data_IF_259052917543
#
_entry.id   IF_259052917543
#
_cell.length_a   1.000
_cell.length_b   1.000
_cell.length_c   1.000
_cell.angle_alpha   90.00
_cell.angle_beta   90.00
_cell.angle_gamma   90.00
#
_symmetry.space_group_name_H-M   'P 1'
#
loop_
_entity.id
_entity.type
_entity.pdbx_description
1 polymer ?
#
# COMPACT_ATOMS: atom_id res chain seq x y z
N UNK A 1 -7.06 18.50 11.52
CA UNK A 1 -7.80 17.53 12.27
C UNK A 1 -6.94 16.27 12.44
N UNK A 2 -6.78 16.04 13.93
CA UNK A 2 -5.92 15.24 14.44
C UNK A 2 -5.04 13.66 14.16
N UNK A 3 -4.21 13.84 13.63
CA UNK A 3 -3.42 12.90 13.31
C UNK A 3 -2.72 12.05 14.61
N UNK A 4 -2.81 11.58 15.54
CA UNK A 4 -2.71 10.70 15.94
C UNK A 4 -2.44 9.25 15.98
N UNK A 5 -1.31 8.78 15.49
CA UNK A 5 -0.70 7.39 14.90
C UNK A 5 0.64 7.02 15.75
N UNK A 6 0.82 7.33 16.22
CA UNK A 6 2.11 7.45 17.07
C UNK A 6 2.59 7.02 18.59
N UNK A 7 3.20 6.10 18.42
CA UNK A 7 3.69 5.49 20.09
C UNK A 7 4.87 6.25 20.43
N UNK A 8 5.54 6.88 21.84
CA UNK A 8 6.96 7.77 22.04
C UNK A 8 7.95 7.58 21.36
N UNK A 9 8.99 8.23 20.54
CA UNK A 9 10.38 7.77 20.30
C UNK A 9 10.55 7.08 18.81
N UNK A 10 11.14 8.16 17.65
CA UNK A 10 11.31 7.30 16.43
C UNK A 10 10.01 6.96 15.86
N UNK A 11 8.97 7.03 15.50
CA UNK A 11 7.74 6.57 15.68
C UNK A 11 7.65 6.22 13.51
N UNK A 12 7.83 5.13 13.70
CA UNK A 12 7.41 4.21 12.11
C UNK A 12 6.06 4.50 12.06
N UNK A 13 5.36 5.51 11.48
CA UNK A 13 4.07 5.24 12.12
C UNK A 13 3.59 5.36 10.50
N UNK A 14 2.45 4.81 10.18
CA UNK A 14 1.93 4.58 8.94
C UNK A 14 1.25 5.97 8.23
N UNK A 15 1.40 6.17 7.03
CA UNK A 15 0.82 7.75 6.41
C UNK A 15 -0.68 7.18 6.40
N UNK A 16 -1.49 8.71 6.29
CA UNK A 16 -2.82 8.50 5.96
C UNK A 16 -3.03 7.86 4.41
N UNK A 17 -2.04 8.90 3.84
CA UNK A 17 -1.66 7.76 2.42
C UNK A 17 -1.02 6.91 2.09
N UNK A 18 -1.27 5.49 2.06
CA UNK A 18 -0.05 4.47 1.59
C UNK A 18 -0.27 4.31 0.36
N UNK A 19 1.43 4.60 -0.70
CA UNK A 19 1.45 4.09 -1.81
C UNK A 19 2.39 3.12 -1.82
N UNK A 20 1.43 2.10 -2.18
CA UNK A 20 2.62 0.46 -2.55
C UNK A 20 2.65 0.02 -4.12
N UNK A 21 4.10 0.13 -4.35
CA UNK A 21 4.86 0.09 -5.38
C UNK A 21 4.89 -2.01 -5.70
N UNK A 22 4.26 -1.99 -6.68
CA UNK A 22 4.59 -3.81 -7.01
C UNK A 22 5.87 -3.95 -7.48
N UNK A 23 6.60 -4.15 -6.76
CA UNK A 23 7.78 -5.11 -7.68
C UNK A 23 7.94 -6.14 -8.78
N UNK A 24 7.14 -5.58 -10.11
CA UNK A 24 7.04 -6.42 -11.18
C UNK A 24 8.15 -6.09 -12.41
N UNK A 25 9.48 -6.35 -11.46
CA UNK A 25 10.63 -6.47 -12.12
C UNK A 25 11.45 -7.33 -11.79
N UNK A 26 11.96 -8.48 -12.42
CA UNK A 26 13.05 -9.45 -12.22
C UNK A 26 13.55 -9.45 -13.42
N UNK A 27 15.22 -9.38 -13.07
CA UNK A 27 16.40 -9.45 -14.27
C UNK A 27 15.78 -8.92 -15.34
N UNK A 28 15.38 -7.69 -15.37
CA UNK A 28 15.37 -7.08 -16.45
C UNK A 28 13.87 -7.29 -17.20
N UNK A 29 12.92 -8.05 -16.71
CA UNK A 29 11.83 -8.89 -17.18
C UNK A 29 10.81 -7.76 -16.87
N UNK A 30 9.77 -7.60 -17.05
CA UNK A 30 8.32 -7.56 -16.49
C UNK A 30 7.51 -8.40 -16.15
N UNK A 31 7.18 -8.92 -14.88
CA UNK A 31 6.51 -9.83 -14.39
C UNK A 31 4.94 -9.47 -14.90
N UNK A 32 4.27 -9.98 -15.71
CA UNK A 32 2.86 -10.10 -15.79
C UNK A 32 1.91 -10.75 -15.38
N UNK A 33 2.99 -11.74 -14.28
CA UNK A 33 1.79 -12.46 -13.33
C UNK A 33 0.17 -12.05 -12.88
N UNK A 34 -0.84 -12.51 -12.89
CA UNK A 34 -1.49 -12.22 -12.28
C UNK A 34 -2.01 -11.74 -10.78
N UNK A 35 -2.00 -10.95 -10.16
CA UNK A 35 -1.45 -10.50 -8.88
C UNK A 35 -3.17 -9.99 -8.40
N UNK A 36 -3.33 -10.36 -7.24
CA UNK A 36 -4.91 -9.40 -6.99
C UNK A 36 -5.05 -8.63 -5.47
N UNK A 37 -5.24 -7.67 -5.61
CA UNK A 37 -5.05 -6.63 -4.60
C UNK A 37 -6.98 -6.23 -3.94
N UNK A 38 -6.80 -6.19 -2.57
CA UNK A 38 -8.08 -5.75 -2.11
C UNK A 38 -8.41 -4.55 -2.90
N UNK A 39 -9.85 -3.93 -2.33
CA UNK A 39 -10.69 -2.99 -2.46
C UNK A 39 -10.20 -2.29 -1.34
N UNK A 40 -10.78 -3.53 0.07
CA UNK A 40 -10.15 -2.62 1.71
C UNK A 40 -8.67 -3.35 1.98
N UNK A 41 -7.95 -2.92 2.34
CA UNK A 41 -6.39 -3.33 3.01
C UNK A 41 -7.03 -2.97 4.45
N UNK A 42 -7.35 -4.00 5.16
CA UNK A 42 -6.89 -4.36 6.73
C UNK A 42 -5.27 -5.07 6.80
N UNK A 43 -4.82 -4.24 7.45
CA UNK A 43 -3.54 -4.29 7.87
C UNK A 43 -3.34 -5.09 9.26
N UNK A 44 -4.16 -4.86 10.20
CA UNK A 44 -4.48 -5.70 11.15
C UNK A 44 -4.68 -7.15 11.18
N UNK A 45 -5.44 -7.66 10.05
CA UNK A 45 -6.30 -8.76 9.90
C UNK A 45 -5.62 -10.01 10.59
N UNK A 46 -3.68 -9.82 10.11
CA UNK A 46 -2.90 -11.12 10.40
C UNK A 46 -2.23 -11.42 11.73
N UNK A 47 -3.08 -10.61 12.72
CA UNK A 47 -2.53 -10.76 14.12
C UNK A 47 -1.70 -9.66 14.14
N UNK A 48 -1.41 -8.86 13.58
CA UNK A 48 -1.09 -7.28 13.61
C UNK A 48 0.51 -7.59 12.86
N UNK A 49 0.66 -8.33 12.07
CA UNK A 49 2.16 -8.99 11.88
C UNK A 49 3.24 -7.89 11.05
N UNK A 50 2.68 -6.58 10.66
CA UNK A 50 3.33 -5.14 10.26
C UNK A 50 3.61 -4.71 11.27
N UNK A 51 3.32 -4.70 12.52
CA UNK A 51 3.07 -3.83 13.73
C UNK A 51 4.42 -4.10 14.23
N UNK A 52 4.99 -2.98 15.33
CA UNK A 52 5.55 -3.51 15.98
C UNK A 52 4.85 -3.54 17.51
N UNK A 53 5.58 -4.61 18.30
CA UNK A 53 4.78 -5.07 19.27
C UNK A 53 4.26 -4.28 20.58
N UNK A 54 4.60 -2.75 20.05
CA UNK A 54 4.56 -1.90 21.13
C UNK A 54 3.71 -0.57 20.60
N UNK A 55 3.11 -1.13 18.68
CA UNK A 55 2.40 -0.80 18.44
C UNK A 55 0.94 -0.15 19.29
N UNK A 56 0.35 1.49 19.40
CA UNK A 56 -0.89 1.64 19.89
C UNK A 56 -1.85 1.02 18.98
N UNK A 57 -2.81 0.48 20.42
CA UNK A 57 -3.52 -0.54 19.44
C UNK A 57 -5.43 -0.16 19.60
N UNK A 58 -5.47 1.19 19.54
CA UNK A 58 -6.55 2.25 19.73
C UNK A 58 -6.87 2.85 18.37
N UNK A 59 -5.71 2.62 17.47
CA UNK A 59 -5.57 2.99 16.14
C UNK A 59 -5.99 1.71 14.94
N UNK A 60 -6.98 2.22 14.32
CA UNK A 60 -7.04 0.89 13.21
C UNK A 60 -6.77 1.36 11.87
N UNK A 61 -5.67 0.46 11.73
CA UNK A 61 -5.15 0.81 10.20
C UNK A 61 -5.50 0.28 9.01
N UNK A 62 -7.11 0.92 8.74
CA UNK A 62 -7.59 -0.12 7.53
C UNK A 62 -7.51 1.33 5.99
N UNK A 63 -7.67 0.49 5.07
CA UNK A 63 -7.16 1.54 3.65
C UNK A 63 -7.99 1.44 3.05
N UNK A 64 -8.83 2.13 2.03
CA UNK A 64 -9.60 2.08 1.32
C UNK A 64 -8.67 2.44 -0.15
N UNK A 65 -8.77 1.33 -1.09
CA UNK A 65 -7.85 1.98 -2.57
C UNK A 65 -8.57 3.13 -3.10
N UNK A 66 -7.98 4.31 -3.21
CA UNK A 66 -7.96 5.32 -4.04
C UNK A 66 -7.77 5.08 -4.98
N UNK A 67 -6.65 4.52 -5.76
CA UNK A 67 -6.05 4.69 -7.22
C UNK A 67 -5.12 3.37 -7.55
N UNK A 68 -5.26 3.22 -8.73
CA UNK A 68 -4.48 2.23 -8.98
C UNK A 68 -3.66 2.56 -10.87
N UNK A 69 -1.98 2.87 -10.39
CA UNK A 69 -1.17 2.88 -11.18
C UNK A 69 -0.43 1.85 -12.02
N UNK A 70 -0.87 1.96 -13.07
CA UNK A 70 -0.94 0.51 -14.24
C UNK A 70 -0.12 1.18 -15.60
N UNK A 71 1.29 0.54 -15.45
CA UNK A 71 2.33 0.60 -16.31
C UNK A 71 1.49 -0.41 -17.60
N UNK A 72 1.25 -0.01 -18.72
CA UNK A 72 1.32 -0.87 -20.17
C UNK A 72 2.59 -0.65 -20.46
N UNK A 73 3.11 -1.91 -21.43
CA UNK A 73 3.92 -2.09 -22.56
C UNK A 73 5.23 -3.21 -21.51
N UNK A 74 6.11 -2.89 -22.27
CA UNK A 74 7.78 -3.32 -22.09
C UNK A 74 8.27 -2.50 -20.83
N UNK A 75 9.79 -2.79 -20.49
CA UNK A 75 10.47 -2.56 -19.18
C UNK A 75 10.85 -1.06 -19.58
N UNK A 76 10.90 -0.51 -20.98
CA UNK A 76 11.90 0.61 -21.17
C UNK A 76 10.92 1.22 -22.42
N UNK A 77 9.82 0.84 -22.57
CA UNK A 77 8.82 1.40 -23.62
C UNK A 77 7.26 1.37 -23.11
N UNK A 78 6.84 2.15 -22.74
CA UNK A 78 5.24 1.89 -22.19
C UNK A 78 4.19 2.97 -22.01
N UNK A 79 3.41 3.16 -21.62
CA UNK A 79 2.17 3.94 -21.08
C UNK A 79 1.69 4.09 -19.89
N UNK A 80 1.29 4.74 -18.66
CA UNK A 80 1.12 4.93 -17.65
C UNK A 80 -0.45 5.13 -17.48
N UNK A 81 -1.08 4.08 -17.30
CA UNK A 81 -2.54 4.87 -16.84
C UNK A 81 -2.98 4.91 -15.39
N UNK A 82 -3.97 5.96 -14.45
CA UNK A 82 -4.17 5.74 -13.64
C UNK A 82 -5.47 5.32 -13.41
N UNK A 83 -6.20 4.50 -12.66
CA UNK A 83 -7.54 4.16 -12.65
C UNK A 83 -7.71 4.78 -10.90
N UNK A 84 -8.21 5.65 -10.89
CA UNK A 84 -9.23 6.54 -9.84
C UNK A 84 -10.70 5.27 -9.67
N UNK A 85 -10.68 4.95 -8.21
CA UNK A 85 -12.08 4.50 -7.73
C UNK A 85 -12.74 5.75 -7.23
N UNK A 86 -13.84 5.90 -8.05
CA UNK A 86 -14.79 7.10 -7.51
C UNK A 86 -15.11 6.77 -6.62
N UNK A 87 -15.07 7.38 -4.86
CA UNK A 87 -15.87 7.01 -3.89
C UNK A 87 -16.54 8.14 -3.84
#
# INVERSE_FOLDING_TARGET
MDSKICSGGRKKCLPHVLHLQLNRFHDGTKLNDRYEFPLQLDLERDNRKYFSADADKSVRNIYTLHSVLVQSGEVNHGHYYAFMVQV
#
